data_IF_729134014693
#
_entry.id   IF_729134014693
#
_cell.length_a   1.000
_cell.length_b   1.000
_cell.length_c   1.000
_cell.angle_alpha   90.00
_cell.angle_beta   90.00
_cell.angle_gamma   90.00
#
_symmetry.space_group_name_H-M   'P 1'
#
loop_
_entity.id
_entity.type
_entity.pdbx_description
1 polymer ?
#
# COMPACT_ATOMS: atom_id res chain seq x y z
N UNK A 1 -14.80 1.08 -2.72
CA UNK A 1 -14.32 2.24 -3.02
C UNK A 1 -12.89 2.46 -3.32
N UNK A 2 -12.59 3.02 -4.33
CA UNK A 2 -11.25 3.27 -4.80
C UNK A 2 -10.51 4.07 -3.53
N UNK A 3 -9.42 3.78 -3.22
CA UNK A 3 -8.50 4.23 -2.13
C UNK A 3 -7.85 5.87 -2.46
N UNK A 4 -7.41 6.37 -3.74
CA UNK A 4 -7.64 7.61 -4.31
C UNK A 4 -8.52 8.10 -5.43
N UNK A 5 -8.06 9.26 -6.08
CA UNK A 5 -9.19 9.57 -6.67
C UNK A 5 -8.26 9.99 -8.23
N UNK A 6 -8.63 9.92 -9.62
CA UNK A 6 -7.90 10.97 -10.58
C UNK A 6 -6.95 12.15 -10.30
N UNK A 7 -7.21 12.87 -9.72
CA UNK A 7 -7.37 14.19 -9.17
C UNK A 7 -6.07 14.66 -8.31
N UNK A 8 -5.91 13.13 -7.25
CA UNK A 8 -4.64 13.10 -6.15
C UNK A 8 -3.65 12.17 -6.84
N UNK A 9 -3.60 11.59 -7.85
CA UNK A 9 -2.66 10.85 -9.12
C UNK A 9 -2.63 12.42 -9.58
N UNK A 10 -3.12 13.18 -10.36
CA UNK A 10 -2.31 14.32 -11.13
C UNK A 10 -1.17 14.94 -9.71
N UNK A 11 -1.50 15.08 -8.25
CA UNK A 11 -0.36 15.68 -8.24
C UNK A 11 0.45 14.92 -8.23
N UNK A 12 0.94 13.76 -8.61
CA UNK A 12 2.39 13.33 -8.42
C UNK A 12 2.76 12.94 -9.98
N UNK A 13 1.90 13.09 -10.84
CA UNK A 13 2.29 12.23 -12.38
C UNK A 13 1.48 13.29 -13.14
N UNK A 14 2.74 14.15 -14.53
CA UNK A 14 1.21 15.00 -15.71
C UNK A 14 1.44 13.60 -16.71
N UNK A 15 0.45 13.58 -17.13
CA UNK A 15 -0.09 12.31 -18.02
C UNK A 15 -1.15 13.03 -18.81
N UNK A 16 -1.36 12.61 -20.16
CA UNK A 16 -2.44 12.80 -21.18
C UNK A 16 -3.47 11.78 -21.22
N UNK A 17 -3.57 11.21 -19.99
CA UNK A 17 -4.74 10.20 -19.43
C UNK A 17 -5.48 11.09 -19.21
N UNK A 18 -7.15 10.50 -19.76
CA UNK A 18 -8.42 11.19 -19.57
C UNK A 18 -8.34 10.24 -17.78
N UNK A 19 -9.53 11.00 -16.97
CA UNK A 19 -9.67 10.72 -15.56
C UNK A 19 -10.73 9.43 -15.64
N UNK A 20 -11.24 8.97 -16.89
CA UNK A 20 -11.70 7.90 -16.69
C UNK A 20 -10.30 6.54 -17.10
N UNK A 21 -9.36 6.64 -17.88
CA UNK A 21 -8.36 6.05 -18.07
C UNK A 21 -7.23 5.44 -16.56
N UNK A 22 -7.33 6.82 -15.84
CA UNK A 22 -6.70 7.01 -14.25
C UNK A 22 -7.78 6.13 -13.52
N UNK A 23 -8.89 6.01 -13.57
CA UNK A 23 -9.63 5.78 -12.43
C UNK A 23 -9.30 3.91 -13.03
N UNK A 24 -9.17 3.74 -14.12
CA UNK A 24 -9.15 2.31 -14.50
C UNK A 24 -7.87 1.57 -13.98
N UNK A 25 -6.58 2.52 -14.09
CA UNK A 25 -5.51 2.07 -13.70
C UNK A 25 -5.42 1.94 -11.91
N UNK A 26 -5.97 2.96 -10.83
CA UNK A 26 -6.24 3.14 -9.87
C UNK A 26 -7.56 1.63 -9.63
N UNK A 27 -8.01 1.21 -10.11
CA UNK A 27 -8.84 -0.41 -10.11
C UNK A 27 -7.86 -1.50 -9.97
N UNK A 28 -7.23 -1.58 -10.85
CA UNK A 28 -6.02 -2.68 -10.72
C UNK A 28 -4.71 -2.25 -9.74
N UNK A 29 -4.58 -1.11 -9.39
CA UNK A 29 -3.49 -0.99 -7.94
C UNK A 29 -4.45 -0.93 -6.57
N UNK A 30 -5.29 -0.78 -6.86
CA UNK A 30 -6.06 -0.96 -5.47
C UNK A 30 -6.65 -2.82 -5.40
N UNK A 31 -6.86 -3.17 -6.58
CA UNK A 31 -6.97 -4.87 -6.41
C UNK A 31 -5.39 -5.48 -5.92
N UNK A 32 -4.15 -4.91 -6.60
CA UNK A 32 -3.03 -4.98 -5.69
C UNK A 32 -2.80 -5.13 -4.25
N UNK A 33 -3.25 -3.70 -3.63
CA UNK A 33 -3.26 -3.39 -2.55
C UNK A 33 -4.30 -4.61 -1.23
N UNK A 34 -5.03 -4.80 -2.02
CA UNK A 34 -6.29 -5.97 -1.02
C UNK A 34 -5.48 -7.08 -1.52
N UNK A 35 -5.04 -7.24 -2.70
CA UNK A 35 -4.31 -8.90 -2.56
C UNK A 35 -3.26 -9.16 -1.75
N UNK A 36 -2.41 -7.98 -1.65
CA UNK A 36 -1.17 -7.99 -0.56
C UNK A 36 -1.61 -8.24 1.16
N UNK A 37 -2.00 -7.27 1.39
CA UNK A 37 -2.42 -6.62 2.37
C UNK A 37 -4.35 -6.70 2.79
N UNK A 38 -4.85 -6.97 2.05
CA UNK A 38 -6.04 -7.13 2.58
C UNK A 38 -6.87 -5.78 2.12
N UNK A 39 -8.02 -5.85 2.13
CA UNK A 39 -8.89 -4.68 2.39
C UNK A 39 -8.32 -4.01 3.20
N UNK A 40 -8.36 -2.54 2.63
CA UNK A 40 -7.93 -1.31 3.96
C UNK A 40 -9.27 -0.35 3.44
N UNK A 41 -9.26 0.83 4.74
CA UNK A 41 -9.52 1.71 4.65
C UNK A 41 -9.16 3.09 3.68
N UNK A 42 -10.52 3.44 2.59
CA UNK A 42 -9.84 4.60 2.15
C UNK A 42 -9.51 5.76 2.82
N UNK A 43 -9.85 5.75 3.91
CA UNK A 43 -9.57 6.93 4.57
C UNK A 43 -8.23 6.96 5.30
N UNK A 44 -6.75 6.01 5.05
CA UNK A 44 -6.25 5.99 5.58
C UNK A 44 -4.93 6.53 4.58
N UNK A 45 -4.28 7.62 5.25
CA UNK A 45 -3.49 8.36 4.37
C UNK A 45 -2.75 7.99 3.75
N UNK A 46 -2.07 6.80 4.37
CA UNK A 46 -0.88 5.51 3.41
C UNK A 46 -1.04 4.53 2.62
N UNK A 47 -2.59 4.73 3.17
CA UNK A 47 -2.87 3.49 1.67
C UNK A 47 -3.55 4.35 0.33
N UNK A 48 -4.36 5.64 0.74
CA UNK A 48 -4.10 6.40 -0.34
C UNK A 48 -2.93 6.86 -1.16
N UNK A 49 -2.07 7.15 -0.10
CA UNK A 49 -0.65 7.44 -1.11
C UNK A 49 0.30 6.42 -1.75
N UNK A 50 -0.37 4.99 -1.38
CA UNK A 50 -0.06 3.43 -2.05
C UNK A 50 -0.69 3.47 -2.90
N UNK A 51 -1.82 3.71 -2.84
CA UNK A 51 -2.64 3.73 -4.16
C UNK A 51 -2.32 4.91 -5.40
N UNK A 52 -1.84 6.09 -4.96
CA UNK A 52 -1.34 6.98 -6.07
C UNK A 52 0.12 6.46 -6.74
N UNK A 53 0.84 6.23 -5.77
CA UNK A 53 2.09 5.68 -5.94
C UNK A 53 2.21 4.60 -7.03
N UNK A 54 1.38 3.13 -6.71
CA UNK A 54 1.24 2.24 -8.01
C UNK A 54 0.72 2.60 -9.06
N UNK A 55 -0.23 3.80 -9.21
CA UNK A 55 -0.86 4.17 -9.99
C UNK A 55 0.07 4.94 -11.12
N UNK A 56 0.75 5.94 -10.58
CA UNK A 56 1.69 6.34 -11.00
C UNK A 56 2.52 6.04 -11.67
N UNK A 57 3.32 5.09 -11.02
CA UNK A 57 4.29 4.31 -11.62
C UNK A 57 3.97 3.43 -12.84
N UNK A 58 2.29 3.18 -12.32
CA UNK A 58 2.01 2.48 -13.77
C UNK A 58 2.02 3.29 -14.63
N UNK A 59 1.55 4.16 -15.09
CA UNK A 59 1.58 5.22 -16.09
C UNK A 59 2.80 5.60 -16.47
N UNK A 60 3.58 5.99 -15.55
CA UNK A 60 4.83 6.37 -16.62
C UNK A 60 5.69 4.99 -16.98
N UNK A 61 6.03 3.93 -16.35
CA UNK A 61 5.86 2.79 -17.24
C UNK A 61 5.27 2.38 -18.45
N UNK A 62 3.90 3.06 -18.69
CA UNK A 62 3.62 2.26 -19.79
C UNK A 62 3.38 4.02 -20.96
N UNK A 63 3.98 5.03 -20.07
CA UNK A 63 4.29 6.35 -21.01
C UNK A 63 5.28 7.11 -20.62
N UNK A 64 6.49 6.85 -20.96
CA UNK A 64 7.56 7.44 -21.10
C UNK A 64 7.90 8.66 -21.02
N UNK A 65 6.97 9.22 -21.74
CA UNK A 65 7.14 10.94 -21.90
C UNK A 65 6.11 11.42 -20.86
N UNK A 66 5.13 11.20 -19.85
CA UNK A 66 4.97 11.40 -18.88
C UNK A 66 5.91 12.02 -18.07
N UNK A 67 5.58 12.93 -16.73
CA UNK A 67 6.65 13.42 -16.18
C UNK A 67 6.25 13.63 -14.79
N UNK A 68 7.05 13.24 -13.78
CA UNK A 68 5.99 13.28 -12.06
C UNK A 68 6.72 14.76 -12.25
N UNK A 69 5.39 14.99 -10.86
CA UNK A 69 5.41 16.76 -10.67
C UNK A 69 5.26 16.37 -8.79
N UNK A 70 5.48 17.73 -8.12
CA UNK A 70 5.46 17.65 -7.27
C UNK A 70 6.82 17.97 -6.38
N UNK A 71 6.96 17.13 -5.19
CA UNK A 71 7.89 16.57 -4.63
C UNK A 71 8.56 15.72 -5.02
N UNK A 72 8.67 15.08 -6.26
CA UNK A 72 9.42 14.27 -7.25
C UNK A 72 9.96 14.99 -8.10
N UNK A 73 11.14 16.11 -8.00
CA UNK A 73 11.40 16.46 -9.03
C UNK A 73 12.02 15.16 -9.86
N UNK A 74 12.47 14.92 -10.97
CA UNK A 74 13.23 14.42 -11.82
C UNK A 74 14.25 14.21 -12.16
N UNK A 75 14.97 15.76 -11.38
CA UNK A 75 16.35 16.29 -11.03
C UNK A 75 17.06 15.35 -9.67
N UNK A 76 16.05 14.87 -8.71
CA UNK A 76 16.58 13.88 -7.82
C UNK A 76 16.95 12.80 -8.37
N UNK A 77 16.96 12.03 -9.88
CA UNK A 77 17.63 10.53 -9.94
C UNK A 77 16.66 9.77 -10.71
N UNK A 78 16.84 8.34 -10.45
CA UNK A 78 15.67 7.77 -11.19
C UNK A 78 14.08 7.84 -10.74
N UNK A 79 13.30 8.14 -10.52
CA UNK A 79 12.10 8.61 -9.83
C UNK A 79 11.43 6.99 -9.87
N UNK A 80 11.25 5.93 -10.65
CA UNK A 80 10.47 4.74 -10.48
C UNK A 80 11.39 4.27 -9.33
N UNK A 81 12.47 4.70 -8.93
CA UNK A 81 13.61 3.71 -8.25
C UNK A 81 13.05 4.29 -6.33
N UNK A 82 12.74 5.63 -6.72
CA UNK A 82 12.30 6.44 -5.47
C UNK A 82 11.01 5.75 -5.11
N UNK A 83 10.14 5.84 -6.45
CA UNK A 83 8.56 5.44 -5.45
C UNK A 83 8.40 3.66 -5.69
N UNK A 84 9.20 3.09 -6.30
CA UNK A 84 8.96 1.65 -5.59
C UNK A 84 9.95 1.51 -3.96
N UNK A 85 11.11 1.98 -3.72
CA UNK A 85 11.51 2.05 -2.31
C UNK A 85 10.35 2.24 -1.22
N UNK A 86 9.45 3.74 -1.31
CA UNK A 86 8.37 4.17 -0.99
C UNK A 86 7.58 3.22 -0.64
N UNK A 87 6.79 2.25 -2.00
CA UNK A 87 5.83 1.74 -2.30
C UNK A 87 5.98 0.39 -1.04
N UNK A 88 7.47 -0.15 -0.85
CA UNK A 88 7.92 -1.01 -0.14
C UNK A 88 8.06 -0.85 1.05
N UNK A 89 8.44 0.39 1.28
CA UNK A 89 8.42 0.67 2.58
C UNK A 89 7.04 0.77 3.24
N UNK A 90 5.73 1.17 2.60
CA UNK A 90 4.55 1.22 2.94
C UNK A 90 4.19 0.01 3.80
N UNK A 91 4.44 -1.24 2.55
CA UNK A 91 3.63 -2.40 2.30
C UNK A 91 4.43 -3.15 4.00
N UNK A 92 5.83 -2.36 3.98
CA UNK A 92 6.39 -3.23 5.02
C UNK A 92 5.82 -3.11 6.27
N UNK A 93 5.21 -1.96 6.45
CA UNK A 93 4.24 -1.48 7.67
C UNK A 93 3.19 -1.94 8.02
N UNK A 94 2.33 -2.61 6.67
CA UNK A 94 1.34 -3.10 6.80
C UNK A 94 1.15 -4.70 7.16
N UNK A 95 2.95 -5.46 6.57
CA UNK A 95 3.07 -6.90 6.91
C UNK A 95 3.23 -7.08 8.09
N UNK A 96 3.87 -5.99 8.85
CA UNK A 96 4.06 -6.41 10.87
C UNK A 96 3.04 -6.38 11.54
N UNK A 97 2.03 -5.89 10.92
CA UNK A 97 0.65 -5.56 11.55
C UNK A 97 -0.09 -7.58 11.96
N UNK A 98 0.44 -8.07 11.03
CA UNK A 98 -0.02 -10.05 11.43
C UNK A 98 0.61 -10.36 12.40
N UNK A 99 0.73 -10.44 13.31
CA UNK A 99 0.79 -10.77 14.88
C UNK A 99 -0.41 -11.77 15.45
N UNK A 100 -0.07 -12.90 14.55
CA UNK A 100 -0.94 -14.27 14.90
C UNK A 100 -1.35 -13.77 16.13
N UNK A 101 -2.47 -14.20 17.08
CA UNK A 101 -2.69 -14.37 18.25
C UNK A 101 -2.33 -15.62 18.48
N UNK A 102 -1.20 -15.92 19.49
CA UNK A 102 -0.47 -17.23 19.71
C UNK A 102 -1.47 -17.69 21.27
N UNK A 103 -2.48 -18.76 20.99
CA UNK A 103 -3.11 -19.75 21.76
C UNK A 103 -2.61 -19.35 22.75
N UNK A 104 -2.97 -18.57 23.88
CA UNK A 104 -3.12 -18.85 25.28
C UNK A 104 -3.10 -20.31 25.80
N UNK A 105 -2.11 -21.73 25.23
CA UNK A 105 -2.90 -22.81 26.28
C UNK A 105 -2.76 -22.40 27.43
N UNK A 106 -3.88 -22.65 28.56
CA UNK A 106 -4.06 -22.38 29.55
C UNK A 106 -3.47 -24.31 30.31
N UNK A 107 -2.39 -23.65 31.11
CA UNK A 107 -1.86 -24.88 31.65
C UNK A 107 -2.83 -25.05 33.23
N UNK A 108 -3.63 -26.30 32.72
CA UNK A 108 -4.26 -26.44 34.10
C UNK A 108 -3.33 -27.17 35.23
N UNK A 109 -2.67 -26.24 36.11
CA UNK A 109 -2.64 -26.83 36.99
C UNK A 109 -2.85 -27.49 38.53
N UNK A 110 -4.25 -28.46 37.67
CA UNK A 110 -4.32 -29.16 39.14
C UNK A 110 -4.14 -30.52 38.84
N UNK A 111 -3.00 -30.67 39.20
CA UNK A 111 -2.35 -32.10 39.71
C UNK A 111 -0.85 -31.70 40.55
N UNK A 112 -1.36 -31.47 41.87
CA UNK A 112 -0.12 -31.10 42.79
C UNK A 112 0.07 -31.45 44.01
N UNK A 113 -1.01 -31.40 45.24
CA UNK A 113 -1.42 -31.58 45.99
C UNK A 113 -2.23 -32.30 46.55
N UNK A 114 -2.30 -33.56 47.14
CA UNK A 114 -2.70 -34.31 47.99
C UNK A 114 -2.43 -35.79 48.11
N UNK A 115 -1.71 -36.22 48.62
CA UNK A 115 -1.68 -36.21 50.76
C UNK A 115 -0.51 -36.85 51.14
N UNK A 116 0.01 -36.42 52.24
CA UNK A 116 0.63 -37.52 52.85
C UNK A 116 -0.24 -38.08 54.23
N UNK A 117 -0.45 -39.08 54.26
CA UNK A 117 -0.39 -40.24 55.10
C UNK A 117 -0.61 -41.44 55.01
#
# INVERSE_FOLDING_TARGET
MPYCTASDVRLIINTTLTDAEIENIIALSDAEIDKRIGPQSASDPLIKKLSMLLTAKTIKTRQPQSFAVGEYREDAGNILEVWDREIQRIFRLYKSVSVQATEYRHIDESKRYSQEV
#
